data_IF_463882971320
#
_entry.id   IF_463882971320
#
_cell.length_a   1.000
_cell.length_b   1.000
_cell.length_c   1.000
_cell.angle_alpha   90.00
_cell.angle_beta   90.00
_cell.angle_gamma   90.00
#
_symmetry.space_group_name_H-M   'P 1'
#
loop_
_entity.id
_entity.type
_entity.pdbx_description
1 polymer ?
#
# COMPACT_ATOMS: atom_id res chain seq x y z
N UNK A 1 32.52 -15.03 4.15
CA UNK A 1 31.33 -15.83 4.44
C UNK A 1 31.12 -16.74 3.58
N UNK A 2 30.22 -17.99 3.52
CA UNK A 2 29.80 -18.34 2.73
C UNK A 2 29.14 -17.56 1.61
N UNK A 3 28.80 -17.75 0.34
CA UNK A 3 28.04 -17.27 -1.03
C UNK A 3 26.78 -17.36 -0.43
N UNK A 4 26.11 -18.47 -0.11
CA UNK A 4 25.07 -18.74 0.28
C UNK A 4 24.44 -18.06 1.60
N UNK A 5 24.90 -17.06 2.57
CA UNK A 5 24.79 -16.16 3.63
C UNK A 5 24.62 -14.88 2.97
N UNK A 6 25.48 -14.84 1.86
CA UNK A 6 25.82 -13.32 1.81
C UNK A 6 24.40 -13.34 0.65
N UNK A 7 23.84 -14.77 -0.23
CA UNK A 7 22.54 -14.58 -0.65
C UNK A 7 21.51 -14.48 0.32
N UNK A 8 21.46 -14.86 1.18
CA UNK A 8 19.98 -14.30 2.47
C UNK A 8 19.74 -13.13 2.76
N UNK A 9 21.33 -12.67 2.99
CA UNK A 9 20.98 -11.01 3.23
C UNK A 9 21.05 -10.35 2.23
N UNK A 10 21.10 -10.40 1.18
CA UNK A 10 21.36 -9.48 0.01
C UNK A 10 19.43 -9.89 0.07
N UNK A 11 18.82 -11.03 -0.20
CA UNK A 11 17.75 -11.16 -0.37
C UNK A 11 16.74 -10.71 0.60
N UNK A 12 17.17 -10.34 1.77
CA UNK A 12 16.40 -10.21 3.17
C UNK A 12 16.59 -8.46 2.81
N UNK A 13 17.71 -7.99 2.40
CA UNK A 13 17.83 -6.54 2.16
C UNK A 13 16.87 -5.87 1.33
N UNK A 14 17.11 -6.40 -0.06
CA UNK A 14 15.93 -6.29 -1.07
C UNK A 14 14.91 -6.27 -0.83
N UNK A 15 14.00 -7.76 -0.32
CA UNK A 15 12.94 -7.54 0.36
C UNK A 15 12.35 -6.42 1.41
N UNK A 16 13.12 -6.05 2.11
CA UNK A 16 12.59 -4.53 2.91
C UNK A 16 12.66 -2.87 2.13
N UNK A 17 14.06 -3.34 1.51
CA UNK A 17 13.54 -1.82 0.47
C UNK A 17 12.46 -2.07 -0.19
N UNK A 18 12.40 -3.06 -0.93
CA UNK A 18 10.73 -3.12 -1.70
C UNK A 18 9.88 -3.12 -0.64
N UNK A 19 9.55 -3.80 0.34
CA UNK A 19 8.43 -3.14 1.11
C UNK A 19 8.21 -1.84 1.54
N UNK A 20 9.28 -1.27 2.22
CA UNK A 20 9.23 0.36 2.52
C UNK A 20 9.03 1.07 1.41
N UNK A 21 9.71 0.47 -0.10
CA UNK A 21 8.97 1.50 -0.84
C UNK A 21 7.46 1.35 -1.51
N UNK A 22 7.34 -0.01 -1.69
CA UNK A 22 5.62 0.18 -1.93
C UNK A 22 4.84 0.61 -0.92
N UNK A 23 5.02 0.65 0.59
CA UNK A 23 4.05 1.26 1.51
C UNK A 23 4.15 3.26 1.34
N UNK A 24 5.33 3.53 1.34
CA UNK A 24 5.70 5.21 1.22
C UNK A 24 5.20 5.62 -0.56
N UNK A 25 5.33 4.60 -1.31
CA UNK A 25 4.60 4.83 -2.58
C UNK A 25 2.75 4.74 -2.64
N UNK A 26 2.19 3.57 -1.54
CA UNK A 26 1.12 3.41 -1.78
C UNK A 26 0.08 3.99 -1.46
N UNK A 27 -0.71 4.14 -1.96
CA UNK A 27 -2.18 5.16 -2.29
C UNK A 27 -2.54 5.70 -1.23
N UNK A 28 -2.76 4.59 -0.24
CA UNK A 28 -3.04 4.55 1.70
C UNK A 28 -2.06 5.81 2.77
N UNK A 29 -0.73 5.48 1.73
CA UNK A 29 0.20 6.64 2.69
C UNK A 29 -0.38 7.69 3.20
N UNK A 30 0.07 7.97 4.65
CA UNK A 30 -0.70 9.61 4.47
C UNK A 30 -0.04 10.44 3.88
N UNK A 31 -0.43 11.30 3.64
CA UNK A 31 -0.15 12.90 2.92
C UNK A 31 0.50 13.92 4.50
N UNK A 32 1.50 14.06 4.59
CA UNK A 32 2.23 15.01 5.29
C UNK A 32 2.99 16.05 4.51
N UNK A 33 2.77 17.24 5.85
CA UNK A 33 3.57 18.51 4.90
C UNK A 33 3.79 19.69 6.24
N UNK A 34 4.44 20.60 5.64
CA UNK A 34 4.67 21.66 6.59
C UNK A 34 4.04 23.12 6.15
N UNK A 35 3.29 23.92 6.54
CA UNK A 35 2.98 25.01 5.60
C UNK A 35 3.22 26.27 6.80
N UNK A 36 3.62 27.27 6.48
CA UNK A 36 3.73 28.34 7.36
C UNK A 36 2.68 29.58 6.95
N UNK A 37 2.32 29.25 7.74
CA UNK A 37 0.82 30.70 8.36
C UNK A 37 1.27 31.91 9.87
N UNK A 38 1.66 33.45 9.00
CA UNK A 38 1.94 34.07 9.59
C UNK A 38 3.40 33.85 10.73
N UNK A 39 4.54 33.28 10.13
CA UNK A 39 5.61 33.09 10.45
C UNK A 39 5.90 31.50 11.46
N UNK A 40 4.48 31.12 11.61
CA UNK A 40 4.36 30.03 12.47
C UNK A 40 4.48 28.73 11.69
N UNK A 41 5.16 27.67 11.58
CA UNK A 41 5.39 26.51 11.12
C UNK A 41 4.11 25.21 11.55
N UNK A 42 3.25 25.01 10.81
CA UNK A 42 2.28 24.05 10.82
C UNK A 42 2.53 22.73 10.25
N UNK A 43 2.93 21.69 11.12
CA UNK A 43 2.93 20.12 10.26
C UNK A 43 1.52 19.43 10.64
N UNK A 44 1.07 18.68 9.55
CA UNK A 44 -0.26 17.93 9.33
C UNK A 44 0.27 16.81 8.65
N UNK A 45 -0.40 16.09 9.20
CA UNK A 45 -0.91 14.64 8.62
C UNK A 45 -2.14 14.34 8.06
N UNK A 46 -2.73 13.85 6.91
CA UNK A 46 -3.58 13.55 6.21
C UNK A 46 -4.09 12.73 5.91
N UNK A 47 -4.57 11.52 6.69
CA UNK A 47 -4.50 9.69 6.13
C UNK A 47 -5.68 9.99 4.61
N UNK A 48 -5.35 8.75 4.15
CA UNK A 48 -5.96 8.46 2.58
C UNK A 48 -6.63 7.29 2.64
N UNK A 49 -6.92 6.55 3.93
CA UNK A 49 -7.32 5.42 3.88
C UNK A 49 -8.00 5.12 5.62
N UNK A 50 -9.04 4.78 5.75
CA UNK A 50 -9.65 4.54 6.98
C UNK A 50 -10.44 3.60 7.15
N UNK A 51 -10.95 2.97 7.88
CA UNK A 51 -11.95 2.10 8.44
C UNK A 51 -13.17 2.23 9.07
N UNK A 52 -14.28 1.49 8.14
CA UNK A 52 -16.18 1.62 8.45
C UNK A 52 -15.92 1.73 9.82
N UNK A 53 -15.49 1.83 10.70
CA UNK A 53 -15.76 1.61 12.24
C UNK A 53 -16.19 2.74 12.88
N UNK A 54 -15.27 3.78 12.42
CA UNK A 54 -15.76 5.06 13.55
C UNK A 54 -15.76 6.26 12.51
N UNK A 55 -16.04 7.62 12.68
CA UNK A 55 -15.56 8.76 11.66
C UNK A 55 -14.07 8.88 11.72
N UNK A 56 -13.45 9.65 10.81
CA UNK A 56 -12.06 10.04 10.53
C UNK A 56 -11.94 11.70 11.76
N UNK A 57 -11.52 11.50 12.68
CA UNK A 57 -10.93 12.43 13.19
C UNK A 57 -9.72 12.74 13.11
N UNK A 58 -9.72 14.08 12.74
CA UNK A 58 -8.65 15.15 12.05
C UNK A 58 -8.36 15.93 12.87
N UNK A 59 -7.18 15.84 13.09
CA UNK A 59 -6.36 17.22 14.28
C UNK A 59 -5.20 17.54 13.95
N UNK A 60 -5.15 18.93 13.95
CA UNK A 60 -4.19 20.03 13.48
C UNK A 60 -3.50 20.42 14.64
N UNK A 61 -2.40 20.31 14.52
CA UNK A 61 -1.64 21.38 15.84
C UNK A 61 -0.89 22.08 15.93
N UNK A 62 -1.76 23.69 15.86
CA UNK A 62 -1.74 24.89 15.42
C UNK A 62 -0.87 25.84 16.59
N UNK A 63 -0.64 25.05 17.55
CA UNK A 63 0.15 26.11 18.66
C UNK A 63 -0.32 27.45 19.20
N UNK A 64 -1.42 27.77 18.29
CA UNK A 64 -1.69 28.99 18.46
C UNK A 64 -3.18 29.29 18.29
N UNK A 65 -3.79 29.94 19.46
CA UNK A 65 -5.59 29.95 19.78
C UNK A 65 -6.03 30.88 18.87
N UNK A 66 -5.41 31.43 18.32
CA UNK A 66 -6.39 32.42 17.04
C UNK A 66 -6.21 32.18 16.05
N UNK A 67 -5.64 31.27 15.86
CA UNK A 67 -5.94 30.06 14.13
C UNK A 67 -7.01 29.33 14.60
N UNK A 68 -8.04 29.68 13.32
CA UNK A 68 -9.45 28.72 12.74
C UNK A 68 -9.39 27.86 11.95
N UNK A 69 -9.70 27.06 12.36
CA UNK A 69 -9.39 26.14 10.63
C UNK A 69 -11.20 25.66 10.30
N UNK A 70 -11.27 25.57 9.23
CA UNK A 70 -12.71 25.05 9.03
C UNK A 70 -12.17 23.85 7.68
N UNK A 71 -12.84 22.38 7.77
CA UNK A 71 -12.47 20.91 6.69
C UNK A 71 -13.91 21.07 5.78
N UNK A 72 -13.05 21.15 4.58
CA UNK A 72 -14.23 21.31 3.09
C UNK A 72 -13.99 19.49 2.88
N UNK A 73 -15.17 18.86 2.78
CA UNK A 73 -15.20 17.56 1.92
C UNK A 73 -16.57 17.38 1.42
N UNK A 74 -16.37 16.63 -0.01
CA UNK A 74 -17.25 15.69 -0.10
C UNK A 74 -17.76 14.69 -0.71
N UNK A 75 -18.81 13.94 -1.15
CA UNK A 75 -18.37 13.02 -1.88
C UNK A 75 -17.42 12.26 -3.30
N UNK A 76 -16.70 11.81 -3.32
CA UNK A 76 -15.71 11.61 -3.95
C UNK A 76 -16.69 11.56 -5.46
N UNK A 77 -16.51 12.29 -6.65
CA UNK A 77 -16.98 12.27 -7.82
C UNK A 77 -18.51 12.86 -8.02
N UNK A 78 -18.99 13.61 -6.92
CA UNK A 78 -20.35 13.61 -6.82
C UNK A 78 -21.26 14.98 -7.72
N UNK A 79 -20.10 15.70 -7.88
CA UNK A 79 -20.02 16.57 -8.84
C UNK A 79 -20.47 18.29 -7.99
N UNK A 80 -20.98 17.41 -6.50
CA UNK A 80 -21.58 18.86 -5.42
C UNK A 80 -20.50 19.21 -4.97
N UNK A 81 -20.72 21.02 -4.27
CA UNK A 81 -20.37 21.51 -3.41
C UNK A 81 -19.23 21.36 -2.11
N UNK A 82 -18.66 21.62 -1.55
CA UNK A 82 -18.22 20.91 -0.35
C UNK A 82 -18.37 21.60 0.85
N UNK A 83 -19.17 20.42 1.65
CA UNK A 83 -19.47 20.60 2.79
C UNK A 83 -18.22 21.30 3.73
N UNK A 84 -18.95 23.01 4.53
CA UNK A 84 -17.86 23.33 5.03
C UNK A 84 -18.14 22.81 6.65
N UNK A 85 -17.26 22.26 7.53
CA UNK A 85 -17.31 22.08 8.75
C UNK A 85 -16.50 22.43 9.88
N UNK A 86 -16.59 23.90 10.57
CA UNK A 86 -15.56 24.15 11.03
C UNK A 86 -14.97 23.55 12.27
N UNK A 87 -13.72 23.43 12.41
CA UNK A 87 -12.84 22.66 13.23
C UNK A 87 -13.13 23.55 14.41
N UNK A 88 -13.12 22.60 15.67
CA UNK A 88 -12.89 23.28 17.47
C UNK A 88 -11.59 22.60 17.69
N UNK A 89 -11.60 23.75 18.54
CA UNK A 89 -10.62 23.71 20.07
C UNK A 89 -9.20 24.47 20.09
N UNK A 90 -8.72 24.82 20.51
CA UNK A 90 -7.68 26.03 20.54
C UNK A 90 -6.36 25.61 19.98
N UNK A 91 -5.20 25.85 20.89
CA UNK A 91 -4.10 25.35 20.14
C UNK A 91 -3.57 24.05 19.16
N UNK A 92 -4.98 23.06 19.09
CA UNK A 92 -5.11 21.77 18.37
C UNK A 92 -6.31 21.82 17.48
N UNK A 93 -6.50 22.02 16.81
CA UNK A 93 -7.95 22.20 15.99
C UNK A 93 -8.28 20.46 15.42
N UNK A 94 -9.15 20.07 15.72
CA UNK A 94 -9.94 19.26 15.46
C UNK A 94 -11.67 19.28 14.55
N UNK A 95 -11.81 18.38 13.85
CA UNK A 95 -12.78 17.77 12.91
C UNK A 95 -12.73 16.77 12.40
N UNK A 96 -14.43 15.84 12.17
CA UNK A 96 -14.47 14.91 12.04
C UNK A 96 -15.15 14.75 10.31
N UNK A 97 -14.71 13.71 9.70
CA UNK A 97 -15.17 13.12 8.74
C UNK A 97 -16.20 12.14 8.93
N UNK A 98 -17.50 12.22 8.46
CA UNK A 98 -18.47 11.30 8.51
C UNK A 98 -17.80 9.78 7.90
N UNK A 99 -18.19 8.66 8.81
CA UNK A 99 -17.75 7.58 8.14
C UNK A 99 -18.61 6.97 7.07
N UNK A 100 -17.86 6.20 6.18
CA UNK A 100 -18.58 5.77 4.81
C UNK A 100 -18.89 4.20 4.66
N UNK A 101 -19.12 3.52 4.28
CA UNK A 101 -19.30 2.42 3.13
C UNK A 101 -17.94 1.86 3.16
N UNK A 102 -18.03 0.53 2.57
CA UNK A 102 -16.86 0.29 1.83
C UNK A 102 -16.74 0.71 0.48
N UNK A 103 -15.58 0.71 -0.09
CA UNK A 103 -15.23 1.10 -1.61
C UNK A 103 -15.82 2.51 -1.35
N UNK A 104 -16.64 3.28 -0.53
CA UNK A 104 -16.79 4.43 -0.67
C UNK A 104 -15.49 5.70 -0.27
N UNK A 105 -15.63 6.81 -0.84
CA UNK A 105 -14.71 7.88 -1.12
C UNK A 105 -14.93 9.28 -0.40
N UNK A 106 -14.19 9.97 0.14
CA UNK A 106 -14.87 11.36 0.31
C UNK A 106 -12.98 11.99 0.08
N UNK A 107 -13.91 13.15 -1.11
CA UNK A 107 -12.24 14.34 -1.28
C UNK A 107 -12.85 15.59 -0.01
N UNK A 108 -11.85 16.12 0.62
CA UNK A 108 -11.35 16.68 1.75
C UNK A 108 -10.23 17.58 1.65
N UNK A 109 -9.86 18.69 2.17
CA UNK A 109 -9.17 19.82 2.51
C UNK A 109 -9.37 20.54 3.73
N UNK A 110 -8.31 21.02 4.18
CA UNK A 110 -8.53 22.29 5.01
C UNK A 110 -8.41 23.49 4.90
N UNK A 111 -8.56 24.18 5.23
CA UNK A 111 -8.19 26.03 5.27
C UNK A 111 -7.68 26.05 6.35
N UNK A 112 -6.51 26.91 6.90
CA UNK A 112 -6.48 27.57 8.11
C UNK A 112 -6.25 28.79 7.98
N UNK A 113 -6.99 29.61 8.71
CA UNK A 113 -7.10 31.43 8.59
C UNK A 113 -6.09 31.91 10.09
N UNK A 114 -5.29 32.98 9.88
CA UNK A 114 -5.24 33.77 10.77
C UNK A 114 -5.62 35.53 10.36
N UNK A 115 -5.59 35.93 11.05
CA UNK A 115 -6.25 37.46 10.49
C UNK A 115 -7.01 37.22 9.00
N UNK A 116 -6.17 37.86 7.94
CA UNK A 116 -6.16 38.17 6.97
C UNK A 116 -6.00 37.00 5.96
N UNK A 117 -4.63 36.62 6.49
CA UNK A 117 -4.29 35.20 6.27
C UNK A 117 -4.54 33.90 5.66
N UNK A 118 -4.77 33.42 5.05
CA UNK A 118 -5.75 32.18 4.83
C UNK A 118 -4.48 30.61 4.35
N UNK A 119 -3.88 29.62 4.52
CA UNK A 119 -3.45 28.36 4.16
C UNK A 119 -4.60 27.26 3.52
N UNK A 120 -4.15 26.54 2.60
CA UNK A 120 -4.90 25.51 2.41
C UNK A 120 -3.96 24.43 2.59
N UNK A 121 -4.94 23.12 3.14
CA UNK A 121 -4.06 21.76 3.59
C UNK A 121 -4.55 20.84 2.78
N UNK A 122 -4.06 19.84 1.97
CA UNK A 122 -2.62 20.55 1.43
C UNK A 122 -2.58 21.39 0.20
N UNK A 123 -1.55 22.07 0.10
CA UNK A 123 -1.67 23.15 -1.31
C UNK A 123 -1.68 22.33 -2.28
N UNK A 124 -2.23 23.14 -3.27
CA UNK A 124 -3.45 23.28 -4.39
C UNK A 124 -3.66 21.91 -4.92
N UNK A 125 -3.97 21.01 -3.64
CA UNK A 125 -4.61 19.31 -4.00
C UNK A 125 -5.67 19.15 -3.22
N UNK A 126 -6.85 18.87 -3.34
CA UNK A 126 -7.97 17.22 -2.42
C UNK A 126 -7.13 16.52 -2.24
N UNK A 127 -7.60 15.93 -1.23
CA UNK A 127 -7.34 14.26 -0.35
C UNK A 127 -8.41 13.65 -1.00
N UNK A 128 -7.94 12.40 -1.54
CA UNK A 128 -9.13 11.45 -1.50
C UNK A 128 -9.20 10.33 -0.40
N UNK A 129 -9.52 10.58 0.55
CA UNK A 129 -10.01 9.75 1.83
C UNK A 129 -10.38 8.05 1.12
N UNK A 130 -10.26 6.84 1.40
CA UNK A 130 -10.85 5.63 0.67
C UNK A 130 -11.18 4.76 2.08
N UNK A 131 -12.54 4.53 2.19
CA UNK A 131 -12.96 3.70 3.44
C UNK A 131 -12.86 1.77 2.63
N UNK A 132 -12.10 1.52 4.24
CA UNK A 132 -12.17 -0.42 4.30
C UNK A 132 -12.91 -0.52 4.94
N UNK A 133 -13.54 -2.27 5.38
CA UNK A 133 -13.75 -2.75 6.41
C UNK A 133 -12.48 -3.36 6.49
N UNK A 134 -12.00 -3.60 8.51
CA UNK A 134 -11.18 -4.21 9.39
C UNK A 134 -11.35 -5.36 8.70
N UNK A 135 -10.33 -5.74 8.56
CA UNK A 135 -9.24 -7.07 8.17
C UNK A 135 -9.09 -7.87 9.83
N UNK A 136 -9.70 -9.47 9.93
CA UNK A 136 -9.08 -10.08 10.55
C UNK A 136 -7.77 -10.14 11.17
N UNK A 137 -7.06 -10.07 12.70
CA UNK A 137 -5.73 -10.06 12.43
C UNK A 137 -5.53 -11.71 11.82
N UNK A 138 -5.80 -12.36 12.22
CA UNK A 138 -5.69 -13.90 11.80
C UNK A 138 -5.55 -13.84 10.11
N UNK A 139 -5.99 -13.40 9.55
CA UNK A 139 -6.04 -13.08 8.58
C UNK A 139 -5.10 -12.36 7.79
N UNK A 140 -4.81 -11.13 8.12
CA UNK A 140 -3.63 -10.30 7.77
C UNK A 140 -2.26 -10.32 7.84
N UNK A 141 -2.42 -10.70 9.46
CA UNK A 141 -0.86 -11.69 9.79
C UNK A 141 -0.18 -12.58 8.51
N UNK A 142 -1.05 -13.79 8.67
CA UNK A 142 -0.37 -14.55 7.93
C UNK A 142 -0.43 -14.29 6.18
N UNK A 143 -1.31 -13.55 5.85
CA UNK A 143 -1.54 -12.76 5.00
C UNK A 143 0.22 -11.89 4.36
N UNK A 144 0.52 -11.00 5.40
CA UNK A 144 1.74 -10.52 5.24
C UNK A 144 3.04 -11.33 4.76
N UNK A 145 2.51 -12.15 6.17
CA UNK A 145 3.99 -13.25 6.39
C UNK A 145 4.63 -13.83 5.13
N UNK A 146 3.50 -14.69 4.93
CA UNK A 146 3.40 -15.48 3.52
C UNK A 146 3.74 -14.60 1.91
N UNK A 147 3.62 -13.32 1.73
CA UNK A 147 4.01 -12.22 0.72
C UNK A 147 5.15 -11.81 1.14
N UNK A 148 5.74 -11.41 2.09
CA UNK A 148 7.01 -11.02 2.36
C UNK A 148 8.06 -12.26 2.22
N UNK A 149 7.45 -13.38 2.57
CA UNK A 149 8.48 -14.63 2.81
C UNK A 149 8.69 -14.84 1.39
N UNK A 150 7.32 -15.13 0.39
CA UNK A 150 7.66 -15.55 -1.31
C UNK A 150 8.36 -14.49 -1.99
N UNK A 151 8.25 -13.28 -1.42
CA UNK A 151 9.34 -12.00 -2.18
C UNK A 151 10.51 -12.30 -1.60
N UNK A 152 11.02 -12.48 -0.63
CA UNK A 152 12.36 -12.87 0.13
C UNK A 152 12.76 -14.48 -0.81
N UNK A 153 12.20 -15.69 -1.00
CA UNK A 153 12.49 -16.57 -1.75
C UNK A 153 12.48 -16.72 -3.27
N UNK A 154 11.96 -15.32 -3.94
CA UNK A 154 11.52 -15.28 -5.19
C UNK A 154 12.82 -14.84 -5.61
N UNK A 155 13.42 -13.93 -5.08
CA UNK A 155 14.95 -12.87 -4.70
C UNK A 155 16.39 -13.89 -4.55
N UNK A 156 15.91 -14.67 -3.46
CA UNK A 156 17.12 -15.63 -2.71
C UNK A 156 16.76 -16.69 -3.69
N UNK A 157 15.78 -17.15 -4.44
CA UNK A 157 16.23 -18.36 -6.03
C UNK A 157 16.69 -17.53 -6.91
N UNK A 158 16.24 -16.09 -7.32
CA UNK A 158 17.48 -15.11 -8.65
C UNK A 158 18.46 -15.01 -8.10
N UNK A 159 18.89 -14.86 -7.61
CA UNK A 159 20.53 -14.63 -6.62
C UNK A 159 21.02 -16.15 -6.75
N UNK A 160 20.49 -17.58 -7.10
CA UNK A 160 21.06 -18.38 -7.68
C UNK A 160 21.67 -18.81 -8.86
N UNK A 161 21.18 -17.87 -9.93
CA UNK A 161 21.90 -17.60 -10.87
C UNK A 161 23.06 -17.39 -11.02
N UNK A 162 24.04 -16.76 -9.78
CA UNK A 162 25.04 -16.06 -9.89
C UNK A 162 26.25 -17.33 -9.24
N UNK A 163 25.55 -18.30 -8.97
CA UNK A 163 25.93 -19.57 -8.08
C UNK A 163 26.77 -21.10 -8.80
N UNK A 164 27.84 -21.41 -8.98
CA UNK A 164 28.42 -22.18 -9.57
C UNK A 164 27.10 -23.29 -9.76
N UNK A 165 26.84 -23.87 -8.27
CA UNK A 165 26.06 -24.98 -7.93
C UNK A 165 24.71 -24.47 -7.50
N UNK A 166 23.65 -24.15 -8.33
CA UNK A 166 22.48 -23.31 -8.26
C UNK A 166 21.56 -24.96 -7.11
N UNK A 167 21.13 -23.98 -6.21
CA UNK A 167 20.18 -25.08 -5.59
C UNK A 167 18.40 -23.86 -5.02
N UNK A 168 18.16 -24.51 -6.50
CA UNK A 168 16.68 -23.45 -7.31
C UNK A 168 15.97 -24.47 -6.66
N UNK A 169 15.66 -25.76 -7.06
CA UNK A 169 14.52 -26.99 -6.94
C UNK A 169 13.55 -26.18 -5.55
N UNK A 170 14.46 -26.38 -4.10
CA UNK A 170 13.15 -26.70 -2.99
C UNK A 170 12.75 -25.06 -2.87
N UNK A 171 13.90 -23.93 -3.32
CA UNK A 171 13.57 -22.71 -3.37
C UNK A 171 12.69 -22.09 -3.94
N UNK A 172 12.22 -22.55 -5.55
CA UNK A 172 11.62 -22.31 -6.53
C UNK A 172 9.65 -22.73 -5.80
N UNK A 173 9.91 -24.31 -5.18
CA UNK A 173 9.11 -24.69 -4.85
C UNK A 173 8.52 -23.85 -3.84
N UNK A 174 8.69 -23.63 -2.52
CA UNK A 174 8.43 -23.15 -1.53
C UNK A 174 7.91 -21.36 -2.26
N UNK A 175 8.63 -21.01 -3.17
CA UNK A 175 8.12 -19.79 -3.26
C UNK A 175 6.69 -19.44 -3.81
N UNK A 176 6.48 -19.96 -5.14
CA UNK A 176 5.23 -20.88 -5.39
C UNK A 176 4.07 -20.89 -4.83
N UNK A 177 4.71 -22.17 -3.93
CA UNK A 177 3.56 -22.65 -2.02
C UNK A 177 3.55 -21.41 -1.96
N UNK A 178 3.90 -20.44 -1.08
CA UNK A 178 3.88 -18.87 -0.22
C UNK A 178 3.60 -18.01 -1.12
N UNK A 179 3.59 -17.63 -2.47
CA UNK A 179 3.07 -17.09 -3.76
C UNK A 179 1.49 -17.64 -3.60
N UNK A 180 1.14 -18.51 -3.42
CA UNK A 180 0.00 -19.19 -3.71
C UNK A 180 -0.86 -19.00 -2.24
N UNK A 181 -0.89 -19.30 -1.00
CA UNK A 181 -1.26 -19.83 0.05
C UNK A 181 -1.13 -17.92 0.08
N UNK A 182 -0.49 -16.59 0.25
CA UNK A 182 -0.20 -15.22 0.13
C UNK A 182 -1.40 -14.45 -0.62
N UNK A 183 -0.57 -14.82 -1.65
CA UNK A 183 -1.32 -14.16 -3.05
C UNK A 183 -2.71 -14.75 -3.54
N UNK A 184 -3.11 -15.69 -3.14
CA UNK A 184 -4.72 -15.88 -3.35
C UNK A 184 -5.53 -16.67 -2.47
N UNK A 185 -4.80 -17.36 -1.38
CA UNK A 185 -6.24 -17.79 -0.65
C UNK A 185 -6.68 -16.90 0.81
N UNK A 186 -5.41 -16.24 1.11
CA UNK A 186 -5.16 -15.37 2.20
C UNK A 186 -5.74 -13.68 1.50
N UNK A 187 -5.13 -13.87 0.13
CA UNK A 187 -5.07 -12.72 -0.53
C UNK A 187 -6.85 -12.25 -0.79
N UNK A 188 -7.57 -13.24 -1.02
CA UNK A 188 -9.02 -13.36 -1.22
C UNK A 188 -9.59 -13.17 -0.15
N UNK A 189 -9.28 -13.82 0.84
CA UNK A 189 -9.88 -14.11 2.38
C UNK A 189 -9.97 -11.89 2.96
N UNK A 190 -8.97 -11.74 2.48
CA UNK A 190 -8.33 -10.22 3.14
C UNK A 190 -9.31 -9.15 2.37
N UNK A 191 -9.26 -9.39 0.95
CA UNK A 191 -10.49 -8.23 0.03
C UNK A 191 -11.57 -8.56 0.20
N UNK A 192 -12.04 -9.90 0.61
CA UNK A 192 -13.37 -10.45 0.82
C UNK A 192 -13.88 -9.40 1.96
N UNK A 193 -13.24 -9.29 3.05
CA UNK A 193 -13.17 -8.54 4.42
C UNK A 193 -13.27 -7.05 4.00
N UNK A 194 -12.50 -6.67 3.31
CA UNK A 194 -11.89 -5.13 3.44
C UNK A 194 -12.84 -4.49 2.41
N UNK A 195 -12.96 -4.93 0.93
CA UNK A 195 -14.10 -5.08 0.14
C UNK A 195 -15.24 -5.04 -0.25
N UNK A 196 -15.31 -6.82 0.14
CA UNK A 196 -17.03 -7.27 -0.15
C UNK A 196 -16.78 -8.24 -1.56
N UNK A 197 -15.40 -8.14 -2.37
CA UNK A 197 -15.04 -8.95 -3.26
C UNK A 197 -13.92 -9.46 -3.26
N UNK A 198 -13.70 -10.97 -3.94
CA UNK A 198 -12.79 -11.64 -4.08
C UNK A 198 -11.27 -11.36 -4.68
N UNK A 199 -11.57 -10.29 -5.73
CA UNK A 199 -10.87 -10.06 -6.69
C UNK A 199 -11.31 -9.07 -7.75
N UNK A 200 -10.43 -8.20 -7.19
CA UNK A 200 -10.81 -6.66 -8.21
C UNK A 200 -10.05 -6.89 -9.83
N UNK A 201 -9.27 -7.57 -9.79
CA UNK A 201 -8.43 -8.40 -11.07
C UNK A 201 -9.16 -8.86 -11.95
N UNK A 202 -8.84 -9.36 -13.44
CA UNK A 202 -9.36 -10.39 -14.04
C UNK A 202 -8.97 -11.91 -13.69
N UNK A 203 -9.91 -12.27 -13.69
CA UNK A 203 -11.26 -12.45 -14.69
C UNK A 203 -12.71 -12.23 -14.01
N UNK A 204 -12.03 -11.80 -12.54
CA UNK A 204 -13.50 -11.76 -12.01
C UNK A 204 -13.95 -10.23 -11.42
N UNK A 205 -12.78 -8.93 -12.06
CA UNK A 205 -12.92 -7.59 -11.71
C UNK A 205 -12.14 -6.78 -12.84
N UNK A 206 -12.28 -5.71 -13.03
CA UNK A 206 -11.73 -5.07 -14.15
C UNK A 206 -10.58 -4.24 -13.68
N UNK A 207 -10.38 -4.09 -12.35
CA UNK A 207 -8.60 -3.68 -12.21
C UNK A 207 -7.75 -4.74 -12.81
N UNK A 208 -6.82 -4.09 -13.74
CA UNK A 208 -5.69 -4.61 -14.88
C UNK A 208 -4.80 -4.62 -13.35
N UNK A 209 -4.52 -3.59 -12.37
CA UNK A 209 -3.54 -3.47 -11.41
C UNK A 209 -3.36 -4.35 -10.12
N UNK A 210 -4.95 -4.84 -10.08
CA UNK A 210 -5.00 -6.05 -9.55
C UNK A 210 -4.54 -7.21 -9.91
N UNK A 211 -4.01 -7.48 -10.84
CA UNK A 211 -3.52 -8.64 -11.68
C UNK A 211 -1.93 -8.75 -11.26
N UNK A 212 -1.50 -8.29 -10.58
CA UNK A 212 0.02 -8.31 -10.52
C UNK A 212 0.75 -9.57 -10.02
N UNK A 213 -0.23 -9.96 -8.42
CA UNK A 213 0.19 -11.18 -7.97
C UNK A 213 0.07 -12.36 -8.84
N UNK A 214 -1.21 -12.45 -9.95
CA UNK A 214 -1.45 -13.18 -11.07
C UNK A 214 -0.29 -13.36 -12.09
N UNK A 215 0.28 -12.36 -12.61
CA UNK A 215 1.71 -11.84 -13.17
C UNK A 215 2.98 -12.57 -12.38
N UNK A 216 2.73 -12.81 -11.66
CA UNK A 216 4.06 -12.72 -10.75
C UNK A 216 4.17 -14.69 -10.41
N UNK A 217 2.86 -14.39 -10.05
CA UNK A 217 2.31 -16.39 -10.09
C UNK A 217 2.30 -16.91 -11.24
N UNK A 218 2.03 -16.30 -12.02
CA UNK A 218 2.79 -17.35 -13.88
C UNK A 218 4.00 -17.20 -14.26
N UNK A 219 4.29 -16.18 -14.02
CA UNK A 219 6.25 -16.34 -14.16
C UNK A 219 6.83 -17.33 -13.35
N UNK A 220 6.45 -17.31 -12.31
CA UNK A 220 7.03 -18.54 -11.10
C UNK A 220 6.98 -19.86 -11.53
N UNK A 221 5.22 -20.04 -12.28
CA UNK A 221 4.55 -21.37 -12.97
C UNK A 221 5.42 -21.85 -14.26
N UNK A 222 5.68 -21.27 -14.84
CA UNK A 222 6.93 -21.07 -15.80
C UNK A 222 8.24 -21.16 -15.61
N UNK A 223 9.04 -20.60 -14.34
CA UNK A 223 9.87 -21.13 -14.28
C UNK A 223 10.36 -22.00 -13.36
N UNK A 224 9.27 -22.90 -12.65
CA UNK A 224 9.15 -23.66 -11.88
C UNK A 224 9.48 -24.91 -13.17
N UNK A 225 8.25 -24.79 -14.03
CA UNK A 225 8.48 -25.91 -15.27
C UNK A 225 9.65 -26.35 -15.76
N UNK A 226 10.62 -25.01 -16.27
CA UNK A 226 11.40 -24.77 -16.93
C UNK A 226 12.67 -25.52 -15.92
N UNK A 227 12.45 -25.90 -14.62
CA UNK A 227 13.11 -26.18 -13.94
C UNK A 227 12.94 -27.35 -13.68
N UNK A 228 11.65 -28.24 -13.83
CA UNK A 228 11.45 -29.63 -13.98
C UNK A 228 12.13 -30.38 -15.18
N UNK A 229 11.93 -29.31 -16.47
CA UNK A 229 12.70 -29.83 -17.42
C UNK A 229 14.10 -29.65 -17.81
N UNK A 230 15.20 -29.47 -16.91
CA UNK A 230 15.90 -28.67 -16.98
C UNK A 230 16.48 -28.24 -17.85
N UNK A 231 15.95 -27.13 -18.44
CA UNK A 231 15.93 -26.64 -19.57
C UNK A 231 16.09 -24.61 -19.14
N UNK A 232 17.12 -23.91 -19.15
CA UNK A 232 17.56 -22.93 -18.94
C UNK A 232 16.67 -22.45 -17.54
N UNK A 233 17.33 -23.12 -16.77
CA UNK A 233 16.43 -22.94 -15.06
C UNK A 233 17.39 -21.85 -14.99
N UNK A 234 18.47 -21.82 -14.57
CA UNK A 234 18.78 -20.11 -13.88
C UNK A 234 18.52 -19.34 -14.71
N UNK A 235 18.36 -19.02 -16.16
CA UNK A 235 17.92 -18.19 -16.60
C UNK A 235 16.29 -17.55 -15.88
N UNK A 236 15.38 -19.02 -16.41
CA UNK A 236 13.89 -18.75 -16.23
C UNK A 236 13.74 -18.43 -14.54
N UNK A 237 14.43 -18.68 -13.78
CA UNK A 237 14.31 -18.63 -11.61
C UNK A 237 14.39 -16.52 -11.89
N UNK A 238 15.59 -16.50 -12.69
CA UNK A 238 16.09 -14.91 -12.46
C UNK A 238 15.33 -13.73 -13.40
N UNK A 239 14.88 -14.51 -14.14
CA UNK A 239 13.59 -13.48 -15.21
C UNK A 239 12.46 -13.28 -13.96
N UNK A 240 11.99 -14.72 -13.51
CA UNK A 240 10.99 -14.94 -12.39
C UNK A 240 11.03 -13.82 -11.15
N UNK A 241 12.23 -13.76 -10.67
CA UNK A 241 12.26 -12.96 -9.49
C UNK A 241 12.57 -11.47 -9.83
N UNK A 242 12.98 -11.00 -11.35
CA UNK A 242 13.09 -9.64 -11.85
C UNK A 242 11.71 -9.21 -11.99
N UNK A 243 10.76 -10.09 -12.62
CA UNK A 243 9.12 -10.00 -12.90
C UNK A 243 8.31 -9.61 -11.52
N UNK A 244 8.57 -10.55 -10.71
CA UNK A 244 7.93 -10.49 -9.79
C UNK A 244 8.21 -8.82 -8.73
N UNK A 245 9.78 -8.86 -8.43
CA UNK A 245 10.17 -7.44 -8.07
C UNK A 245 9.13 -6.17 -8.94
N UNK A 246 9.73 -5.95 -10.44
CA UNK A 246 8.94 -5.46 -10.87
C UNK A 246 7.48 -4.98 -10.90
N UNK A 247 6.82 -5.60 -10.47
CA UNK A 247 5.42 -5.66 -10.41
C UNK A 247 5.01 -5.48 -9.22
N UNK A 248 5.67 -5.67 -8.00
CA UNK A 248 5.46 -5.55 -7.18
C UNK A 248 5.88 -4.22 -6.91
N UNK A 249 6.81 -3.18 -7.67
CA UNK A 249 6.97 -2.02 -7.40
C UNK A 249 6.09 -1.33 -8.04
N UNK A 250 5.45 -1.63 -8.85
CA UNK A 250 4.45 -0.66 -9.75
C UNK A 250 3.34 -0.04 -8.67
N UNK A 251 3.01 0.35 -8.15
CA UNK A 251 2.14 1.46 -7.14
C UNK A 251 0.79 0.70 -7.55
N UNK A 252 -0.20 0.72 -6.56
CA UNK A 252 -1.37 0.19 -7.31
C UNK A 252 -1.90 1.83 -8.38
N UNK A 253 -2.28 1.48 -9.57
CA UNK A 253 -3.21 2.79 -9.60
C UNK A 253 -4.75 2.89 -9.19
N UNK A 254 -5.29 4.30 -8.57
CA UNK A 254 -6.46 4.36 -8.55
C UNK A 254 -7.14 4.15 -9.86
#
# INVERSE_FOLDING_TARGET
>A
MKKTNLFWILAIVITLISAYYQRVTGPSWPLSGKMNLDGKEISYKLERSQETVKNYQIEIETGDEAISGILFWRKFNSGNDFTATPMTGGKKLSAELPVQKRLEKLDYYIQLSKNDNTVILPKEKMITLRFKDPVPIYILIPHIFAMFFAMMLSTRTGLEFFNKEPKIDKLAFWTVISLFIGGFLLGFAMNGFAFGEVWGGWPFGKDVTDNKTQIAFIAWLIAFYFIKKNKNAKLAVLLAAIIMIAVYMIPHSV
#
